data_IF_066068022257
#
_entry.id   IF_066068022257
#
_cell.length_a   1.000
_cell.length_b   1.000
_cell.length_c   1.000
_cell.angle_alpha   90.00
_cell.angle_beta   90.00
_cell.angle_gamma   90.00
#
_symmetry.space_group_name_H-M   'P 1'
#
loop_
_entity.id
_entity.type
_entity.pdbx_description
1 polymer ?
#
# COMPACT_ATOMS: atom_id res chain seq x y z
N UNK A 1 -19.83 10.61 -17.21
CA UNK A 1 -18.06 11.53 -17.00
C UNK A 1 -18.55 11.89 -15.59
N UNK A 2 -18.12 11.28 -14.39
CA UNK A 2 -18.09 12.15 -13.48
C UNK A 2 -17.80 11.28 -12.18
N UNK A 3 -16.51 9.91 -12.49
CA UNK A 3 -16.21 9.07 -11.83
C UNK A 3 -14.44 9.46 -11.81
N UNK A 4 -14.26 9.54 -12.27
CA UNK A 4 -12.44 10.10 -12.22
C UNK A 4 -12.16 11.12 -11.28
N UNK A 5 -13.09 11.67 -10.73
CA UNK A 5 -12.73 12.92 -9.55
C UNK A 5 -12.88 12.38 -8.27
N UNK A 6 -13.54 11.07 -8.05
CA UNK A 6 -13.72 10.09 -6.55
C UNK A 6 -12.42 9.21 -6.55
N UNK A 7 -11.81 8.60 -7.14
CA UNK A 7 -10.88 7.82 -7.18
C UNK A 7 -9.25 8.38 -6.86
N UNK A 8 -8.94 9.89 -7.60
CA UNK A 8 -7.75 10.13 -6.94
C UNK A 8 -8.17 10.77 -5.19
N UNK A 9 -9.04 11.09 -4.85
CA UNK A 9 -9.54 11.58 -3.59
C UNK A 9 -9.39 10.51 -3.03
N UNK A 10 -10.21 9.62 -2.82
CA UNK A 10 -9.89 7.98 -2.23
C UNK A 10 -8.43 7.59 -2.30
N UNK A 11 -7.59 7.76 -3.14
CA UNK A 11 -5.94 7.20 -3.31
C UNK A 11 -5.09 8.46 -2.13
N UNK A 12 -5.53 9.31 -1.96
CA UNK A 12 -5.31 10.68 -0.94
C UNK A 12 -5.17 9.94 0.11
N UNK A 13 -6.59 9.94 0.79
CA UNK A 13 -7.42 9.39 1.71
C UNK A 13 -6.68 8.21 1.83
N UNK A 14 -6.35 7.16 1.14
CA UNK A 14 -6.03 6.05 1.98
C UNK A 14 -4.43 6.00 1.98
N UNK A 15 -3.93 7.08 1.27
CA UNK A 15 -1.92 7.37 1.51
C UNK A 15 -1.72 7.73 3.01
N UNK A 16 -3.22 8.76 3.23
CA UNK A 16 -3.52 9.57 4.78
C UNK A 16 -3.17 8.37 5.82
N UNK A 17 -4.22 7.50 5.36
CA UNK A 17 -4.49 6.18 6.68
C UNK A 17 -3.69 5.49 6.96
N UNK A 18 -2.92 5.18 5.93
CA UNK A 18 -1.78 4.36 5.95
C UNK A 18 -0.57 5.00 7.02
N UNK A 19 -0.41 6.58 6.82
CA UNK A 19 0.62 7.06 7.77
C UNK A 19 0.50 7.59 9.14
N UNK A 20 -0.83 8.00 8.94
CA UNK A 20 -1.38 8.00 10.57
C UNK A 20 -1.59 6.92 11.24
N UNK A 21 -1.27 5.14 10.45
CA UNK A 21 -1.64 4.07 11.10
C UNK A 21 0.25 3.45 11.73
N UNK A 22 0.85 4.31 10.47
CA UNK A 22 2.82 4.14 10.87
C UNK A 22 2.80 5.39 12.10
N UNK A 23 2.11 6.48 11.92
CA UNK A 23 2.66 7.27 12.96
C UNK A 23 1.69 6.97 14.63
N UNK A 24 1.03 5.50 14.78
CA UNK A 24 0.36 5.55 15.67
C UNK A 24 1.19 4.24 16.69
N UNK A 25 1.58 4.00 15.56
CA UNK A 25 2.62 2.46 15.84
C UNK A 25 3.77 3.05 16.49
N UNK A 26 4.69 4.43 15.92
CA UNK A 26 5.89 4.64 15.86
C UNK A 26 5.44 5.79 17.53
N UNK A 27 4.80 5.77 17.48
CA UNK A 27 4.01 7.08 19.16
C UNK A 27 4.33 5.43 19.97
N UNK A 28 2.86 4.70 19.94
CA UNK A 28 2.79 3.82 21.08
C UNK A 28 4.21 3.03 21.10
N UNK A 29 5.13 2.58 19.99
CA UNK A 29 6.58 1.79 20.22
C UNK A 29 7.25 2.54 21.25
N UNK A 30 7.79 3.80 20.87
CA UNK A 30 8.32 5.17 21.44
C UNK A 30 7.77 5.49 23.25
N UNK A 31 6.42 5.34 23.40
CA UNK A 31 6.20 5.46 24.27
C UNK A 31 6.48 4.27 25.62
N UNK A 32 6.38 3.12 24.87
CA UNK A 32 6.50 1.60 25.84
C UNK A 32 7.84 1.70 25.98
N UNK A 33 8.74 2.05 25.20
CA UNK A 33 10.38 2.42 25.35
C UNK A 33 10.82 3.05 26.54
N UNK A 34 9.63 3.90 26.48
CA UNK A 34 10.17 5.55 27.39
C UNK A 34 9.87 4.82 28.69
N UNK A 35 8.24 3.71 28.99
CA UNK A 35 8.11 3.41 29.98
C UNK A 35 8.50 2.49 30.35
N UNK A 36 9.52 1.46 29.57
CA UNK A 36 10.30 -0.09 30.01
C UNK A 36 11.37 0.04 29.27
N UNK A 37 12.36 1.03 29.84
CA UNK A 37 13.35 0.51 29.06
C UNK A 37 13.93 -0.32 28.67
N UNK A 38 13.96 -1.51 29.39
CA UNK A 38 14.41 -3.13 29.17
C UNK A 38 13.90 -2.99 27.56
N UNK A 39 13.00 -3.36 27.03
CA UNK A 39 12.24 -2.93 25.71
C UNK A 39 13.52 -2.61 24.79
N UNK A 40 13.86 -1.55 24.97
CA UNK A 40 15.07 -0.64 24.00
C UNK A 40 16.41 -1.10 24.18
N UNK A 41 17.08 -2.05 25.45
CA UNK A 41 17.47 -3.11 25.63
C UNK A 41 18.58 -3.42 24.24
N UNK A 42 18.11 -4.03 23.28
CA UNK A 42 18.57 -4.33 22.16
C UNK A 42 18.08 -4.14 21.15
N UNK A 43 18.69 -3.90 20.08
CA UNK A 43 18.15 -4.19 18.60
C UNK A 43 17.03 -4.54 18.41
N UNK A 44 17.29 -6.10 18.81
CA UNK A 44 16.72 -7.50 18.30
C UNK A 44 15.09 -7.02 19.54
N UNK A 45 15.07 -6.74 20.62
CA UNK A 45 14.08 -6.15 21.67
C UNK A 45 13.36 -5.04 20.95
N UNK A 46 14.05 -4.07 20.59
CA UNK A 46 13.67 -2.94 19.92
C UNK A 46 12.19 -3.52 18.28
N UNK A 47 13.09 -4.30 17.44
CA UNK A 47 12.18 -4.50 16.98
C UNK A 47 11.28 -5.84 17.22
N UNK A 48 11.49 -7.10 18.35
CA UNK A 48 10.65 -7.66 18.75
C UNK A 48 9.18 -7.14 19.69
N UNK A 49 9.31 -5.90 19.83
CA UNK A 49 8.72 -4.79 20.30
C UNK A 49 8.06 -3.96 19.27
N UNK A 50 8.74 -3.40 18.46
CA UNK A 50 8.04 -2.94 17.35
C UNK A 50 6.62 -3.98 16.80
N UNK A 51 7.58 -5.02 16.75
CA UNK A 51 6.56 -6.08 16.00
C UNK A 51 5.46 -6.36 16.82
N UNK A 52 5.24 -6.75 17.97
CA UNK A 52 4.07 -6.97 19.03
C UNK A 52 3.26 -5.67 19.24
N UNK A 53 3.80 -4.59 18.80
CA UNK A 53 2.74 -3.50 19.19
C UNK A 53 2.09 -3.13 17.81
N UNK A 54 2.85 -3.31 16.86
CA UNK A 54 2.19 -3.49 15.43
C UNK A 54 0.94 -4.32 15.44
N UNK A 55 1.71 -6.13 15.39
CA UNK A 55 0.53 -7.12 15.97
C UNK A 55 -0.73 -6.65 16.99
N UNK A 56 -0.76 -5.65 17.99
CA UNK A 56 -1.58 -5.74 18.73
C UNK A 56 -2.26 -4.00 18.27
N UNK A 57 -1.93 -3.30 17.65
CA UNK A 57 -2.30 -1.88 16.71
C UNK A 57 -2.83 -2.32 16.05
N UNK A 58 -2.26 -2.73 15.14
CA UNK A 58 -2.99 -3.74 13.87
C UNK A 58 -3.68 -5.18 13.91
N UNK A 59 -3.77 -5.74 14.83
CA UNK A 59 -4.69 -6.51 14.73
C UNK A 59 -6.39 -6.19 13.99
N UNK A 60 -6.86 -5.17 14.65
CA UNK A 60 -7.62 -4.56 14.10
C UNK A 60 -7.65 -3.27 12.76
N UNK A 61 -6.75 -2.90 13.00
CA UNK A 61 -6.15 -1.64 11.85
C UNK A 61 -5.83 -2.35 10.42
N UNK A 62 -5.15 -3.61 10.94
CA UNK A 62 -4.46 -3.92 9.82
C UNK A 62 -5.52 -4.90 8.77
N UNK A 63 -6.13 -5.13 9.13
CA UNK A 63 -7.50 -6.01 8.24
C UNK A 63 -8.02 -4.69 7.34
N UNK A 64 -8.61 -3.36 7.69
CA UNK A 64 -8.78 -2.50 7.22
C UNK A 64 -7.74 -2.03 6.04
N UNK A 65 -6.50 -1.75 6.50
CA UNK A 65 -5.11 -1.10 5.88
C UNK A 65 -5.38 -2.16 5.02
N UNK A 66 -5.15 -3.76 4.45
CA UNK A 66 -4.27 -4.27 4.41
C UNK A 66 -5.59 -4.95 3.07
N UNK A 67 -6.86 -4.85 2.99
CA UNK A 67 -7.52 -4.83 2.37
C UNK A 67 -7.63 -3.38 1.44
N UNK A 68 -7.37 -2.66 2.25
CA UNK A 68 -7.27 -0.99 1.07
C UNK A 68 -5.99 -1.66 0.43
N UNK A 69 -4.69 -1.68 0.73
CA UNK A 69 -3.51 -2.10 0.14
C UNK A 69 -3.96 -3.47 -1.16
N UNK A 70 -4.77 -4.49 -0.87
CA UNK A 70 -5.16 -5.45 -1.89
C UNK A 70 -6.51 -4.80 -3.28
N UNK A 71 -7.14 -4.00 -2.37
CA UNK A 71 -8.11 -3.12 -3.54
C UNK A 71 -7.17 -2.06 -4.31
N UNK A 72 -6.19 -1.77 -4.15
CA UNK A 72 -5.01 -0.40 -4.59
C UNK A 72 -4.04 -1.40 -5.95
N UNK A 73 -3.82 -2.66 -5.06
CA UNK A 73 -3.36 -3.14 -6.01
C UNK A 73 -4.32 -3.95 -7.15
N UNK A 74 -4.81 -4.72 -7.09
CA UNK A 74 -6.12 -4.77 -8.18
C UNK A 74 -6.67 -4.10 -8.81
N UNK A 75 -6.41 -2.69 -8.84
CA UNK A 75 -6.53 -1.44 -9.45
C UNK A 75 -5.99 -1.11 -10.75
N UNK A 76 -4.51 -1.10 -10.24
CA UNK A 76 -3.10 -1.27 -10.55
C UNK A 76 -2.86 -2.10 -11.62
N UNK A 77 -3.23 -3.45 -11.34
CA UNK A 77 -2.92 -4.38 -12.22
C UNK A 77 -4.20 -4.79 -13.53
N UNK A 78 -5.30 -4.04 -12.95
CA UNK A 78 -6.08 -3.83 -13.99
C UNK A 78 -5.50 -3.30 -14.76
N UNK A 79 -5.19 -1.91 -14.58
CA UNK A 79 -4.84 -0.62 -15.17
C UNK A 79 -3.58 -0.76 -16.21
N UNK A 80 -2.65 -2.27 -15.62
CA UNK A 80 -1.61 -2.38 -16.34
C UNK A 80 -2.30 -3.21 -17.26
N UNK A 81 -3.02 -4.13 -17.11
CA UNK A 81 -3.50 -4.88 -18.15
C UNK A 81 -3.75 -4.44 -19.71
N UNK A 82 -4.70 -3.59 -19.29
CA UNK A 82 -5.40 -2.77 -20.09
C UNK A 82 -4.01 -2.02 -21.24
N UNK A 83 -2.80 -1.67 -20.43
CA UNK A 83 -2.03 -1.10 -21.48
C UNK A 83 -1.09 -2.55 -21.90
N UNK A 84 -1.08 -3.25 -21.40
CA UNK A 84 -0.85 -4.95 -21.97
C UNK A 84 -1.09 -4.85 -22.87
N UNK A 85 -2.69 -5.01 -23.33
CA UNK A 85 -3.47 -5.05 -24.40
C UNK A 85 -3.52 -4.10 -25.76
N UNK A 86 -3.42 -2.58 -25.11
CA UNK A 86 -3.52 -1.83 -25.98
C UNK A 86 -2.11 -2.06 -26.55
N UNK A 87 -1.39 -1.84 -26.01
CA UNK A 87 0.50 -2.16 -26.62
C UNK A 87 0.43 -3.47 -27.74
N UNK A 88 -0.15 -4.47 -27.26
CA UNK A 88 0.12 -5.61 -28.18
C UNK A 88 -0.72 -5.41 -29.62
N UNK A 89 -2.13 -4.68 -29.16
CA UNK A 89 -2.67 -4.27 -30.37
C UNK A 89 -2.27 -3.37 -30.86
N UNK A 90 -1.41 -2.19 -30.84
CA UNK A 90 -0.75 -0.95 -32.08
C UNK A 90 0.28 -1.98 -32.57
N UNK A 91 1.15 -2.97 -31.67
CA UNK A 91 2.20 -3.97 -32.43
C UNK A 91 1.86 -4.68 -33.55
N UNK A 92 0.40 -5.36 -33.15
CA UNK A 92 0.28 -6.52 -34.26
C UNK A 92 -0.04 -5.39 -35.55
N UNK A 93 -0.85 -4.15 -35.48
CA UNK A 93 -1.29 -3.35 -36.58
C UNK A 93 -0.10 -2.52 -37.00
N UNK A 94 0.76 -2.31 -36.61
CA UNK A 94 2.32 -1.83 -36.97
C UNK A 94 2.89 -3.26 -37.95
N UNK A 95 2.83 -4.40 -37.19
CA UNK A 95 3.75 -5.61 -37.99
C UNK A 95 2.78 -5.59 -39.27
N UNK A 96 1.40 -6.17 -39.35
CA UNK A 96 0.34 -5.91 -40.31
C UNK A 96 0.64 -4.90 -41.81
N UNK A 97 1.14 -3.59 -41.16
CA UNK A 97 1.17 -2.58 -42.00
C UNK A 97 1.94 -2.78 -42.76
N UNK A 98 3.33 -3.41 -42.37
CA UNK A 98 4.78 -3.25 -42.89
C UNK A 98 4.66 -4.53 -43.68
N UNK A 99 3.84 -5.18 -43.14
CA UNK A 99 3.73 -6.73 -44.41
C UNK A 99 2.84 -6.04 -45.37
N UNK A 100 2.17 -5.29 -45.74
CA UNK A 100 1.19 -4.93 -46.72
C UNK A 100 1.99 -3.93 -47.68
N UNK A 101 3.21 -3.88 -47.84
CA UNK A 101 4.66 -2.61 -48.61
C UNK A 101 5.36 -3.58 -49.47
#
# INVERSE_FOLDING_TARGET
DDASHNEEDESIFCRARRQDAHGVIKHVTTTLLEVRPGLGATSRLTELTASAVEGLVFGELYDSVFEEICEETACKDDALMAKVYQFESQHQARRKACMEV
#
